data_IF_187293312642
#
_entry.id   IF_187293312642
#
_cell.length_a   1.000
_cell.length_b   1.000
_cell.length_c   1.000
_cell.angle_alpha   90.00
_cell.angle_beta   90.00
_cell.angle_gamma   90.00
#
_symmetry.space_group_name_H-M   'P 1'
#
loop_
_entity.id
_entity.type
_entity.pdbx_description
1 polymer ?
#
# COMPACT_ATOMS: atom_id res chain seq x y z
N UNK A 1 0.30 -16.61 5.20
CA UNK A 1 1.59 -14.91 4.43
C UNK A 1 1.41 -14.14 6.09
N UNK A 2 2.39 -13.02 5.76
CA UNK A 2 2.82 -11.95 6.63
C UNK A 2 2.42 -10.55 5.77
N UNK A 3 1.75 -9.81 6.35
CA UNK A 3 2.46 -8.66 5.51
C UNK A 3 2.63 -7.33 6.78
N UNK A 4 3.42 -6.63 6.10
CA UNK A 4 4.29 -5.35 7.07
C UNK A 4 4.62 -4.22 6.80
N UNK A 5 4.64 -3.54 7.25
CA UNK A 5 5.41 -2.33 6.41
C UNK A 5 5.50 -0.81 7.92
N UNK A 6 6.29 -0.14 7.76
CA UNK A 6 6.32 1.10 8.14
C UNK A 6 6.50 2.52 7.50
N UNK A 7 5.64 3.27 8.61
CA UNK A 7 4.87 4.63 8.30
C UNK A 7 6.48 5.41 9.19
N UNK A 8 6.80 6.30 7.97
CA UNK A 8 7.93 7.50 8.87
C UNK A 8 7.46 8.79 8.35
N UNK A 9 7.75 9.85 9.17
CA UNK A 9 8.15 11.08 8.89
C UNK A 9 9.01 11.49 7.98
N UNK A 10 9.09 12.46 7.30
CA UNK A 10 9.86 13.02 6.15
C UNK A 10 11.49 13.13 6.72
N UNK A 11 11.47 13.49 8.18
CA UNK A 11 13.05 13.19 9.24
C UNK A 11 14.00 12.10 9.43
N UNK A 12 12.57 10.63 8.81
CA UNK A 12 13.25 9.31 9.35
C UNK A 12 12.26 9.01 10.42
N UNK A 13 11.93 9.75 11.36
CA UNK A 13 10.85 9.21 12.61
C UNK A 13 10.29 8.35 12.28
N UNK A 14 10.14 7.42 13.03
CA UNK A 14 9.08 6.11 12.92
C UNK A 14 7.55 6.80 13.39
N UNK A 15 6.52 6.67 12.98
CA UNK A 15 4.84 7.24 13.12
C UNK A 15 4.46 6.34 13.35
N UNK A 16 4.37 4.91 12.69
CA UNK A 16 3.58 3.60 12.93
C UNK A 16 4.21 2.34 12.07
N UNK A 17 4.02 1.21 12.66
CA UNK A 17 4.20 0.19 12.19
C UNK A 17 3.02 -0.79 12.04
N UNK A 18 3.11 -1.78 10.99
CA UNK A 18 1.98 -2.97 11.07
C UNK A 18 3.26 -4.23 11.23
N UNK A 19 2.63 -5.27 11.33
CA UNK A 19 2.77 -6.77 11.14
C UNK A 19 1.71 -7.96 11.49
N UNK A 20 1.22 -8.10 10.53
CA UNK A 20 -0.36 -8.88 10.13
C UNK A 20 -0.32 -10.38 10.12
N UNK A 21 -0.81 -11.34 10.12
CA UNK A 21 -0.79 -12.48 9.94
C UNK A 21 -1.67 -12.34 9.03
N UNK A 22 -1.91 -12.63 7.74
CA UNK A 22 -2.99 -12.16 6.76
C UNK A 22 -3.25 -13.81 5.95
N UNK A 23 -3.27 -14.48 6.68
CA UNK A 23 -3.87 -16.00 6.06
C UNK A 23 -3.30 -16.60 4.83
N UNK A 24 -3.42 -17.11 3.82
CA UNK A 24 -3.23 -17.81 2.94
C UNK A 24 -3.66 -17.05 1.32
N UNK A 25 -3.19 -17.40 0.89
CA UNK A 25 -2.63 -16.34 -0.30
C UNK A 25 -1.14 -16.59 -0.92
N UNK A 26 -1.08 -15.89 -2.31
CA UNK A 26 0.29 -15.64 -3.11
C UNK A 26 0.75 -14.82 -2.69
N UNK A 27 2.10 -14.82 -3.13
CA UNK A 27 3.18 -13.67 -2.94
C UNK A 27 2.60 -11.98 -3.08
N UNK A 28 2.21 -12.16 -4.25
CA UNK A 28 1.64 -10.96 -5.11
C UNK A 28 0.09 -10.30 -4.58
N UNK A 29 -0.32 -11.50 -3.75
CA UNK A 29 -1.54 -10.97 -2.91
C UNK A 29 -1.36 -10.54 -1.77
N UNK A 30 0.27 -10.70 -1.16
CA UNK A 30 0.54 -10.18 0.25
C UNK A 30 1.20 -8.67 -0.14
N UNK A 31 1.87 -8.80 -0.92
CA UNK A 31 2.52 -7.46 -1.72
C UNK A 31 1.24 -6.74 -1.71
N UNK A 32 0.24 -6.71 -2.36
CA UNK A 32 -0.51 -5.74 -2.57
C UNK A 32 -1.30 -5.51 -1.06
N UNK A 33 -1.73 -6.62 -0.66
CA UNK A 33 -2.41 -6.23 0.93
C UNK A 33 -1.65 -4.75 1.69
N UNK A 34 0.03 -5.71 1.44
CA UNK A 34 0.71 -5.12 2.93
C UNK A 34 0.59 -3.51 2.25
N UNK A 35 0.94 -3.39 1.16
CA UNK A 35 0.77 -2.03 0.01
C UNK A 35 -0.41 -0.93 0.64
N UNK A 36 -1.63 -2.32 0.38
CA UNK A 36 -2.74 -1.17 0.50
C UNK A 36 -3.32 -0.83 2.25
N UNK A 37 -2.36 -2.06 2.35
CA UNK A 37 -2.37 -1.78 4.70
C UNK A 37 -1.29 -0.54 4.67
N UNK A 38 -0.41 -0.12 4.42
CA UNK A 38 0.44 0.87 4.16
C UNK A 38 -0.35 2.12 4.04
N UNK A 39 -1.11 2.65 3.00
CA UNK A 39 -1.84 3.62 2.52
C UNK A 39 -3.71 3.83 3.52
N UNK A 40 -3.60 2.86 4.47
CA UNK A 40 -4.70 3.00 5.34
C UNK A 40 -4.16 3.21 6.34
N UNK A 41 -3.13 3.02 6.78
CA UNK A 41 -2.52 3.39 8.11
C UNK A 41 -1.52 4.74 8.51
N UNK A 42 -1.28 4.95 6.60
CA UNK A 42 -1.06 6.87 6.50
C UNK A 42 -2.13 7.59 6.69
N UNK A 43 -3.04 6.94 5.89
CA UNK A 43 -4.60 8.02 6.35
C UNK A 43 -5.10 8.15 7.70
N UNK A 44 -5.16 6.92 8.18
CA UNK A 44 -5.43 6.90 9.97
C UNK A 44 -4.58 7.96 10.83
N UNK A 45 -3.32 7.91 10.57
CA UNK A 45 -2.07 8.54 11.14
C UNK A 45 -2.14 10.44 10.40
N UNK A 46 -3.24 10.79 9.93
CA UNK A 46 -3.17 12.15 9.43
C UNK A 46 -2.32 12.57 8.11
N UNK A 47 -1.55 11.70 7.13
CA UNK A 47 -0.97 11.85 6.32
C UNK A 47 -1.53 12.59 5.34
N UNK A 48 -0.80 14.19 5.05
CA UNK A 48 -1.71 15.06 3.94
C UNK A 48 -0.23 14.45 2.34
N UNK A 49 0.54 13.90 2.59
CA UNK A 49 0.90 13.48 1.49
C UNK A 49 2.16 12.09 1.82
N UNK A 50 1.66 10.99 0.91
CA UNK A 50 2.04 9.67 1.42
C UNK A 50 3.08 9.43 -0.42
N UNK A 51 4.42 8.79 0.08
CA UNK A 51 5.53 8.27 -0.77
C UNK A 51 5.55 6.75 -0.28
N UNK A 52 5.03 5.91 -1.17
CA UNK A 52 4.80 4.34 -1.03
C UNK A 52 6.00 3.96 -1.41
N UNK A 53 6.61 2.83 -1.19
CA UNK A 53 8.33 2.18 -1.03
C UNK A 53 7.70 0.39 -0.88
N UNK A 54 8.34 0.02 -2.24
CA UNK A 54 7.99 -1.66 -1.65
C UNK A 54 9.06 -2.48 -2.91
N UNK A 55 9.76 -3.60 -2.41
CA UNK A 55 10.68 -3.94 -2.94
C UNK A 55 9.35 -4.51 -4.62
N UNK A 56 8.37 -5.14 -4.89
CA UNK A 56 7.51 -5.49 -5.36
C UNK A 56 7.85 -4.47 -6.82
N UNK A 57 8.45 -4.60 -7.79
CA UNK A 57 8.07 -3.86 -9.19
C UNK A 57 6.69 -3.91 -9.85
N UNK A 58 5.92 -5.07 -9.54
CA UNK A 58 4.62 -5.63 -10.19
C UNK A 58 3.90 -4.47 -9.36
N UNK A 59 4.06 -3.94 -8.09
CA UNK A 59 2.80 -3.95 -7.32
C UNK A 59 3.11 -2.12 -7.74
N UNK A 60 4.19 -1.64 -7.30
CA UNK A 60 4.74 -0.04 -7.61
C UNK A 60 4.37 0.07 -9.50
N UNK A 61 4.39 -0.84 -10.17
CA UNK A 61 3.80 -0.46 -12.03
C UNK A 61 2.09 -1.08 -11.87
N UNK A 62 1.66 -1.48 -11.23
CA UNK A 62 0.11 -2.02 -11.32
C UNK A 62 -0.51 -0.28 -10.83
N UNK A 63 -0.04 -0.47 -9.95
CA UNK A 63 -0.60 1.10 -8.83
C UNK A 63 -0.10 2.29 -9.59
N UNK A 64 1.08 2.72 -10.03
CA UNK A 64 0.96 3.59 -10.89
C UNK A 64 0.36 3.75 -12.40
N UNK A 65 -0.21 2.71 -12.82
CA UNK A 65 -1.12 2.40 -14.08
C UNK A 65 -0.20 1.95 -15.74
N UNK A 66 1.01 1.43 -15.11
CA UNK A 66 1.66 1.01 -16.43
C UNK A 66 1.61 0.03 -16.84
N UNK A 67 1.33 -1.18 -15.45
CA UNK A 67 0.60 -2.43 -15.57
C UNK A 67 -0.72 -2.97 -15.42
N UNK A 68 -1.62 -3.66 -16.05
CA UNK A 68 -2.88 -3.70 -15.72
C UNK A 68 -3.11 -4.76 -15.13
N UNK A 69 -3.70 -4.62 -14.01
CA UNK A 69 -4.62 -5.33 -12.74
C UNK A 69 -5.56 -6.22 -13.69
N UNK A 70 -5.09 -7.75 -13.76
CA UNK A 70 -5.74 -8.69 -14.64
C UNK A 70 -6.42 -9.66 -13.25
N UNK A 71 -5.97 -10.18 -12.26
CA UNK A 71 -6.60 -10.84 -11.49
C UNK A 71 -7.72 -9.94 -10.50
N UNK A 72 -8.59 -10.69 -10.67
CA UNK A 72 -9.86 -10.12 -9.75
C UNK A 72 -9.22 -9.99 -8.13
N UNK A 73 -8.64 -10.56 -7.69
CA UNK A 73 -8.29 -10.51 -6.14
C UNK A 73 -7.54 -9.54 -6.21
N UNK A 74 -6.65 -9.89 -6.54
CA UNK A 74 -5.64 -8.05 -6.82
C UNK A 74 -6.46 -7.06 -6.86
N UNK A 75 -7.58 -6.73 -8.27
CA UNK A 75 -7.97 -5.85 -8.79
C UNK A 75 -9.05 -5.42 -7.91
N UNK A 76 -9.35 -6.19 -6.93
CA UNK A 76 -10.32 -5.89 -5.56
C UNK A 76 -9.42 -4.61 -4.46
N UNK A 77 -8.31 -5.27 -4.07
CA UNK A 77 -6.97 -4.38 -3.42
C UNK A 77 -6.74 -3.08 -4.24
N UNK A 78 -6.67 -2.95 -5.41
CA UNK A 78 -5.99 -2.26 -6.35
C UNK A 78 -7.28 -1.17 -6.19
N UNK A 79 -8.62 -1.17 -5.94
CA UNK A 79 -9.60 -0.27 -6.00
C UNK A 79 -9.39 0.06 -4.95
N UNK A 80 -9.27 -0.31 -3.72
CA UNK A 80 -9.21 -0.10 -2.24
C UNK A 80 -8.01 0.84 -2.10
N UNK A 81 -7.18 -0.04 -2.71
CA UNK A 81 -6.06 1.45 -2.37
C UNK A 81 -5.96 2.28 -3.21
N UNK A 82 -6.66 2.68 -4.36
CA UNK A 82 -6.56 3.92 -5.54
C UNK A 82 -7.93 4.61 -4.27
N UNK A 83 -8.79 3.89 -4.07
CA UNK A 83 -10.33 5.06 -3.09
C UNK A 83 -9.46 5.75 -1.55
N UNK A 84 -8.61 5.16 -1.20
CA UNK A 84 -7.91 5.70 0.01
C UNK A 84 -6.46 6.61 -0.53
N UNK A 85 -6.34 6.52 -1.47
CA UNK A 85 -5.06 7.18 -2.36
C UNK A 85 -5.65 8.61 -2.03
N UNK A 86 -6.90 8.32 -2.88
CA UNK A 86 -7.52 9.71 -3.34
C UNK A 86 -7.76 10.18 -2.19
N UNK A 87 -8.01 9.98 -0.90
CA UNK A 87 -8.51 10.60 0.09
C UNK A 87 -7.42 11.19 1.04
N UNK A 88 -6.00 10.91 0.57
CA UNK A 88 -5.06 12.01 0.68
C UNK A 88 -4.76 13.17 0.30
N UNK A 89 -4.77 14.33 1.38
CA UNK A 89 -5.25 15.81 0.66
C UNK A 89 -4.33 16.10 -0.82
N UNK A 90 -2.95 15.60 -0.45
CA UNK A 90 -1.72 16.08 -1.47
C UNK A 90 -1.32 14.68 -2.28
N UNK A 91 -2.40 14.09 -2.22
CA UNK A 91 -2.10 12.53 -2.98
C UNK A 91 -0.99 11.52 -2.63
N UNK A 92 -1.19 10.33 -2.94
CA UNK A 92 0.12 9.31 -3.11
C UNK A 92 0.81 9.33 -4.13
N UNK A 93 2.20 9.03 -4.13
CA UNK A 93 3.48 8.52 -4.91
C UNK A 93 3.90 6.88 -4.88
N UNK A 94 4.42 6.55 -5.90
CA UNK A 94 4.91 5.39 -5.60
C UNK A 94 5.87 4.93 -6.37
#
# INVERSE_FOLDING_TARGET
MGIGGILRAPDGTPVASFSDAAGHGTNNEAEWLAFYRGIEVAGKSGAQQLLCLADSELVIRQFSGDYAVRNPRIYALYRRAHALARAIPRGVSA
#
